data_IF_833465680192
#
_entry.id   IF_833465680192
#
_cell.length_a   1.000
_cell.length_b   1.000
_cell.length_c   1.000
_cell.angle_alpha   90.00
_cell.angle_beta   90.00
_cell.angle_gamma   90.00
#
_symmetry.space_group_name_H-M   'P 1'
#
loop_
_entity.id
_entity.type
_entity.pdbx_description
1 polymer ?
#
# COMPACT_ATOMS: atom_id res chain seq x y z
N UNK A 1 -8.14 15.96 2.51
CA UNK A 1 -7.70 15.10 1.54
C UNK A 1 -7.49 13.67 1.40
N UNK A 2 -8.13 13.33 -0.22
CA UNK A 2 -8.42 11.89 0.27
C UNK A 2 -7.02 11.20 -0.63
N UNK A 3 -6.48 10.69 -0.30
CA UNK A 3 -5.69 9.76 -1.02
C UNK A 3 -5.35 8.06 -0.91
N UNK A 4 -5.27 7.81 -1.99
CA UNK A 4 -4.96 5.94 -2.38
C UNK A 4 -3.97 5.56 -1.92
N UNK A 5 -3.35 4.72 -1.26
CA UNK A 5 -2.19 3.75 -0.76
C UNK A 5 -2.21 2.27 -0.85
N UNK A 6 -1.17 1.86 -1.67
CA UNK A 6 -0.38 0.68 -2.15
C UNK A 6 0.65 0.27 -1.47
N UNK A 7 0.80 -1.32 -1.29
CA UNK A 7 2.18 -1.31 -0.70
C UNK A 7 3.00 -2.57 -1.34
N UNK A 8 4.22 -2.79 -1.67
CA UNK A 8 4.36 -4.24 -2.33
C UNK A 8 5.96 -4.48 -1.63
N UNK A 9 5.45 -5.60 -0.98
CA UNK A 9 5.97 -6.47 -0.15
C UNK A 9 6.96 -7.66 -0.64
N UNK A 10 8.46 -7.80 -0.17
CA UNK A 10 9.23 -9.17 -0.33
C UNK A 10 8.28 -9.87 -0.24
N UNK A 11 8.06 -11.20 -1.37
CA UNK A 11 7.72 -12.58 -1.32
C UNK A 11 8.48 -14.11 -1.03
N UNK A 12 9.55 -14.22 -0.19
CA UNK A 12 10.36 -15.02 -0.07
C UNK A 12 9.77 -16.67 -0.19
N UNK A 13 8.54 -16.56 0.90
CA UNK A 13 7.79 -17.89 0.97
C UNK A 13 6.59 -17.91 1.38
N UNK A 14 6.04 -17.42 0.45
CA UNK A 14 4.45 -16.79 -0.24
C UNK A 14 4.07 -15.98 0.10
N UNK A 15 2.68 -15.74 0.29
CA UNK A 15 2.00 -14.32 0.52
C UNK A 15 2.66 -13.62 2.01
N UNK A 16 2.76 -12.23 2.27
CA UNK A 16 3.78 -11.99 3.74
C UNK A 16 2.26 -11.55 4.29
N UNK A 17 2.78 -12.52 5.16
CA UNK A 17 1.81 -12.05 6.33
C UNK A 17 1.94 -11.17 7.38
N UNK A 18 1.03 -10.60 8.18
CA UNK A 18 0.85 -9.23 8.35
C UNK A 18 0.95 -9.41 10.13
N UNK A 19 0.61 -10.57 10.75
CA UNK A 19 0.96 -10.79 11.68
C UNK A 19 2.64 -10.85 12.15
N UNK A 20 3.15 -11.87 11.11
CA UNK A 20 4.64 -11.59 11.50
C UNK A 20 5.32 -10.32 10.80
N UNK A 21 4.86 -10.18 10.10
CA UNK A 21 5.74 -8.61 9.20
C UNK A 21 6.88 -8.91 9.14
N UNK A 22 7.66 -9.84 8.58
CA UNK A 22 8.73 -10.29 8.80
C UNK A 22 9.80 -10.09 7.29
N UNK A 23 8.81 -9.25 6.42
CA UNK A 23 9.61 -9.30 5.49
C UNK A 23 9.17 -7.39 4.54
N UNK A 24 10.61 -7.09 3.91
CA UNK A 24 10.94 -5.59 3.68
C UNK A 24 9.55 -5.55 2.77
N UNK A 25 9.25 -4.12 2.74
CA UNK A 25 8.64 -3.80 1.78
C UNK A 25 9.32 -3.05 0.64
N UNK A 26 9.13 -3.19 -0.47
CA UNK A 26 9.95 -2.69 -1.34
C UNK A 26 9.26 -1.42 -2.39
N UNK A 27 8.09 -1.61 -2.27
CA UNK A 27 7.45 0.01 -2.85
C UNK A 27 6.27 0.41 -1.65
N UNK A 28 6.19 1.66 -1.90
CA UNK A 28 4.64 2.06 -1.11
C UNK A 28 4.89 3.53 -2.39
N UNK A 29 3.48 3.27 -2.53
CA UNK A 29 2.88 4.31 -3.59
C UNK A 29 1.46 4.96 -3.03
N UNK A 30 1.94 6.27 -2.76
CA UNK A 30 0.36 7.16 -3.15
C UNK A 30 -0.34 8.00 -4.21
N UNK A 31 -1.33 8.06 -3.95
CA UNK A 31 -1.78 9.33 -4.99
C UNK A 31 -2.60 9.91 -4.34
N UNK A 32 -2.73 11.36 -4.28
CA UNK A 32 -3.31 12.17 -4.06
C UNK A 32 -4.71 12.06 -5.28
N UNK A 33 -6.02 12.18 -4.81
CA UNK A 33 -7.30 11.98 -5.59
C UNK A 33 -7.50 13.18 -6.11
N UNK A 34 -6.91 14.52 -5.84
CA UNK A 34 -7.59 15.81 -6.27
C UNK A 34 -6.16 16.25 -7.48
N UNK A 35 -5.21 16.12 -6.93
CA UNK A 35 -4.17 16.61 -8.16
C UNK A 35 -3.55 15.55 -8.94
N UNK A 36 -4.38 14.29 -9.29
CA UNK A 36 -3.82 13.02 -9.51
C UNK A 36 -2.09 12.98 -9.56
N UNK A 37 -1.30 13.31 -8.48
CA UNK A 37 -0.26 13.17 -8.24
C UNK A 37 -0.01 11.87 -7.87
N UNK A 38 1.07 11.11 -8.12
CA UNK A 38 1.51 9.77 -7.63
C UNK A 38 3.36 10.23 -7.17
N UNK A 39 3.12 9.62 -5.69
CA UNK A 39 4.42 9.54 -5.07
C UNK A 39 4.55 8.03 -4.93
N UNK A 40 5.68 7.58 -5.49
CA UNK A 40 6.39 6.36 -4.97
C UNK A 40 7.89 6.47 -3.91
N UNK A 41 8.06 5.19 -3.40
CA UNK A 41 9.16 5.18 -2.73
C UNK A 41 9.49 3.70 -2.94
N UNK A 42 10.60 3.79 -3.50
CA UNK A 42 11.32 2.22 -3.79
C UNK A 42 12.25 1.63 -3.29
N UNK A 43 12.85 0.29 -3.21
CA UNK A 43 13.80 -0.06 -2.63
C UNK A 43 14.86 -0.60 -4.52
N UNK A 44 15.40 0.60 -5.56
CA UNK A 44 15.66 0.25 -6.80
C UNK A 44 15.47 1.11 -7.53
N UNK A 45 16.08 1.37 -8.81
CA UNK A 45 16.27 2.59 -9.51
C UNK A 45 14.91 2.76 -10.85
N UNK A 46 14.62 3.63 -11.12
CA UNK A 46 12.85 3.58 -12.15
C UNK A 46 13.06 4.59 -12.82
N UNK A 47 12.96 4.37 -13.97
CA UNK A 47 13.27 5.10 -14.78
C UNK A 47 11.61 6.10 -15.88
N UNK A 48 11.44 6.81 -14.47
CA UNK A 48 10.13 7.89 -14.74
C UNK A 48 9.48 8.30 -16.28
N UNK A 49 8.89 7.76 -16.63
CA UNK A 49 8.42 8.46 -17.80
C UNK A 49 7.22 9.42 -17.76
N UNK A 50 6.44 9.81 -16.46
CA UNK A 50 5.21 10.27 -16.18
C UNK A 50 5.03 11.24 -15.47
N UNK A 51 4.73 12.60 -16.16
CA UNK A 51 4.88 14.04 -15.47
C UNK A 51 4.05 13.73 -13.76
N UNK A 52 3.44 13.04 -14.09
CA UNK A 52 2.41 13.11 -12.52
C UNK A 52 3.08 12.23 -11.37
N UNK A 53 4.15 11.31 -12.08
CA UNK A 53 4.84 10.45 -10.91
C UNK A 53 6.50 11.12 -10.14
N UNK A 54 6.01 11.34 -8.92
CA UNK A 54 7.40 11.44 -8.47
C UNK A 54 8.02 9.72 -7.64
N UNK A 55 9.42 9.69 -7.96
CA UNK A 55 9.41 8.52 -7.51
C UNK A 55 10.77 8.83 -7.08
N UNK A 56 10.93 8.13 -5.25
CA UNK A 56 12.10 7.89 -4.60
C UNK A 56 12.96 6.50 -4.94
N UNK A 57 14.18 6.61 -4.88
CA UNK A 57 14.81 5.30 -4.58
C UNK A 57 15.75 5.63 -3.85
N UNK A 58 15.82 4.02 -2.31
CA UNK A 58 16.61 4.12 -1.83
C UNK A 58 17.17 2.60 -1.89
N UNK A 59 18.19 2.78 -0.65
CA UNK A 59 19.35 1.14 -0.80
C UNK A 59 18.68 0.63 -0.09
N UNK A 60 17.92 1.17 1.08
CA UNK A 60 17.58 0.03 2.42
C UNK A 60 16.05 0.47 2.68
N UNK A 61 14.95 -0.50 3.02
CA UNK A 61 13.89 -0.33 3.80
C UNK A 61 14.32 0.53 4.93
N UNK A 62 15.25 1.11 5.99
CA UNK A 62 15.39 1.65 6.72
C UNK A 62 15.04 3.21 6.17
N UNK A 63 15.93 3.65 4.95
CA UNK A 63 16.33 4.76 4.16
C UNK A 63 14.57 4.75 3.49
N UNK A 64 14.21 4.07 3.18
CA UNK A 64 12.32 4.68 2.92
C UNK A 64 11.70 4.37 3.72
N UNK A 65 11.48 3.88 4.24
CA UNK A 65 10.84 3.98 5.43
C UNK A 65 11.09 5.73 6.25
N UNK A 66 12.05 5.81 6.45
CA UNK A 66 12.29 7.30 7.11
C UNK A 66 12.18 8.44 6.50
N UNK A 67 12.23 8.45 5.11
CA UNK A 67 12.22 9.46 4.05
C UNK A 67 10.12 9.87 4.01
N UNK A 68 9.48 8.19 3.47
CA UNK A 68 8.42 8.06 3.63
C UNK A 68 7.63 9.09 5.13
N UNK A 69 7.68 8.46 6.38
CA UNK A 69 7.50 8.71 7.17
C UNK A 69 7.88 10.23 7.82
N UNK A 70 8.75 10.91 7.01
CA UNK A 70 9.20 12.30 7.74
C UNK A 70 8.30 13.15 6.04
N UNK A 71 8.39 12.48 5.37
CA UNK A 71 7.26 13.42 4.20
C UNK A 71 5.39 13.33 4.52
N UNK A 72 5.15 12.21 5.06
CA UNK A 72 4.20 11.71 5.71
C UNK A 72 3.75 12.95 7.04
N UNK A 73 4.55 13.38 7.66
CA UNK A 73 4.32 14.00 9.32
C UNK A 73 4.05 15.48 8.51
N UNK A 74 4.48 16.12 7.06
CA UNK A 74 4.14 17.46 7.12
C UNK A 74 2.32 17.44 6.41
N UNK A 75 2.25 19.08 7.35
CA UNK A 75 0.61 18.70 7.69
C UNK A 75 0.29 18.68 6.35
N UNK A 76 0.52 19.33 5.41
CA UNK A 76 -0.05 19.45 4.12
C UNK A 76 0.05 18.12 3.44
N UNK A 77 0.71 17.20 3.75
CA UNK A 77 1.06 15.54 3.34
C UNK A 77 0.13 14.69 3.74
N UNK A 78 0.23 14.53 5.04
CA UNK A 78 -1.00 13.97 5.91
C UNK A 78 -2.08 13.95 5.50
N UNK A 79 -2.91 12.46 4.59
CA UNK A 79 -4.59 12.83 4.14
C UNK A 79 -5.01 12.93 5.47
N UNK A 80 -6.42 13.47 5.01
CA UNK A 80 -7.79 13.17 5.90
C UNK A 80 -8.04 11.60 5.91
N UNK A 81 -8.27 11.32 4.74
CA UNK A 81 -8.92 10.11 4.41
C UNK A 81 -7.98 9.46 3.53
N UNK A 82 -7.49 7.80 4.06
CA UNK A 82 -6.90 7.03 2.89
C UNK A 82 -7.91 5.95 3.00
N UNK A 83 -7.66 5.43 1.55
CA UNK A 83 -8.39 4.41 0.74
C UNK A 83 -7.27 3.60 0.02
N UNK A 84 -7.44 2.23 -0.54
CA UNK A 84 -6.48 1.62 -1.04
C UNK A 84 -7.70 0.08 -1.09
N UNK A 85 -7.29 -1.02 -1.49
CA UNK A 85 -7.78 -2.43 -2.09
C UNK A 85 -7.46 -3.36 -0.81
N UNK A 86 -8.27 -3.47 -0.01
CA UNK A 86 -8.27 -4.24 1.36
C UNK A 86 -6.89 -3.66 2.38
N UNK A 87 -6.75 -2.37 2.04
CA UNK A 87 -6.00 -1.69 2.24
C UNK A 87 -5.93 -1.53 4.35
N UNK A 88 -7.12 -1.54 4.91
CA UNK A 88 -7.63 -1.57 6.21
C UNK A 88 -7.03 -3.26 6.78
N UNK A 89 -6.86 -3.80 6.07
CA UNK A 89 -6.22 -5.33 7.00
C UNK A 89 -5.05 -5.75 6.46
N UNK A 90 -4.38 -5.36 5.02
CA UNK A 90 -2.91 -5.26 4.80
C UNK A 90 -2.33 -4.21 5.04
N UNK A 91 -2.64 -3.27 3.55
CA UNK A 91 -1.41 -2.29 3.27
C UNK A 91 -1.20 -1.41 4.62
N UNK A 92 -1.53 -0.62 5.52
CA UNK A 92 -2.00 0.10 6.42
C UNK A 92 -1.78 -0.74 8.00
N UNK A 93 -1.82 -1.82 8.51
CA UNK A 93 -1.13 -2.86 9.10
C UNK A 93 -0.18 -2.96 9.12
N UNK A 94 0.24 -3.75 7.41
CA UNK A 94 1.79 -3.67 7.66
C UNK A 94 2.45 -2.82 7.38
N UNK A 95 2.35 -1.60 6.86
CA UNK A 95 3.23 -0.46 6.91
C UNK A 95 3.53 0.20 8.39
N UNK A 96 2.35 0.39 9.97
CA UNK A 96 2.45 0.24 10.81
C UNK A 96 3.60 -0.44 11.66
N UNK A 97 3.38 -1.88 11.52
CA UNK A 97 4.15 -3.22 11.77
C UNK A 97 5.66 -2.59 11.37
N UNK A 98 5.82 -2.50 9.84
CA UNK A 98 7.46 -2.15 9.73
C UNK A 98 7.96 -1.20 10.35
N UNK A 99 7.30 0.09 10.23
CA UNK A 99 7.51 1.31 10.67
C UNK A 99 8.37 1.35 12.33
N UNK A 100 7.08 0.37 12.84
CA UNK A 100 7.47 0.10 14.24
C UNK A 100 8.49 -0.46 14.74
N UNK A 101 8.66 -2.07 13.82
CA UNK A 101 9.95 -2.78 13.55
C UNK A 101 11.16 -1.81 13.69
N UNK A 102 11.38 -0.95 12.55
CA UNK A 102 12.75 -0.70 11.36
C UNK A 102 12.84 0.33 12.24
N UNK A 103 12.11 1.80 12.80
CA UNK A 103 12.31 2.80 13.23
C UNK A 103 11.84 3.25 14.49
N UNK A 104 10.69 2.33 15.07
CA UNK A 104 10.64 2.06 16.39
C UNK A 104 9.30 2.74 16.81
N UNK A 105 8.76 2.80 17.96
CA UNK A 105 7.25 3.03 18.30
C UNK A 105 6.81 4.91 18.30
N UNK A 106 8.15 5.65 18.39
CA UNK A 106 7.80 6.93 18.13
C UNK A 106 8.08 7.76 17.26
N UNK A 107 8.46 6.62 16.35
CA UNK A 107 8.08 6.86 14.40
C UNK A 107 6.93 6.74 13.90
N UNK A 108 6.19 5.39 14.32
CA UNK A 108 4.98 4.84 13.74
C UNK A 108 4.00 5.59 14.27
N UNK A 109 4.04 6.55 15.55
CA UNK A 109 3.08 7.11 16.15
C UNK A 109 2.71 8.44 15.25
N UNK A 110 3.65 8.81 14.78
CA UNK A 110 3.99 9.87 13.51
C UNK A 110 2.71 9.87 12.35
N UNK A 111 2.45 8.12 12.60
CA UNK A 111 1.50 7.95 11.07
C UNK A 111 0.27 9.25 11.49
N UNK A 112 0.07 8.93 12.96
CA UNK A 112 -0.88 10.00 13.29
C UNK A 112 -0.41 11.66 13.32
N UNK A 113 -1.63 12.81 13.05
CA UNK A 113 -1.06 13.74 13.21
C UNK A 113 -1.45 14.17 14.82
N UNK A 114 -2.05 13.66 15.45
CA UNK A 114 -2.52 13.57 17.06
C UNK A 114 -0.99 12.55 17.67
N UNK A 115 -0.48 11.92 16.99
CA UNK A 115 0.04 10.75 17.76
C UNK A 115 -0.57 9.49 18.46
N UNK A 116 -1.61 9.24 17.64
CA UNK A 116 -2.89 8.04 18.02
C UNK A 116 -2.59 7.09 17.35
N UNK A 117 -2.26 6.16 17.36
CA UNK A 117 -1.71 4.80 16.46
C UNK A 117 -2.43 3.61 17.86
N UNK A 118 -3.39 3.03 17.65
CA UNK A 118 -3.65 1.94 18.38
C UNK A 118 -4.17 0.70 17.02
N UNK A 119 -3.07 -0.07 17.42
CA UNK A 119 -3.64 -1.79 16.90
C UNK A 119 -4.88 -2.52 17.45
N UNK A 120 -5.33 -2.80 16.66
CA UNK A 120 -7.02 -3.29 16.82
C UNK A 120 -6.92 -4.83 16.18
N UNK A 121 -7.14 -5.57 16.98
CA UNK A 121 -7.50 -7.22 16.81
C UNK A 121 -9.36 -7.41 16.39
N UNK A 122 -9.70 -7.56 14.89
CA UNK A 122 -10.53 -8.29 14.57
C UNK A 122 -10.69 -9.66 13.96
N UNK A 123 -11.93 -9.81 13.94
CA UNK A 123 -12.38 -11.42 13.62
C UNK A 123 -13.35 -11.33 12.45
N UNK A 124 -12.42 -12.06 11.42
CA UNK A 124 -13.53 -12.15 10.47
C UNK A 124 -13.70 -13.49 9.84
N UNK A 125 -15.26 -14.10 9.88
CA UNK A 125 -15.04 -15.52 8.96
C UNK A 125 -14.54 -16.42 10.25
N UNK A 126 -14.32 -16.01 11.64
CA UNK A 126 -13.50 -17.07 12.50
C UNK A 126 -11.65 -16.97 12.40
N UNK A 127 -11.65 -15.61 11.49
CA UNK A 127 -9.63 -15.48 11.15
C UNK A 127 -9.42 -14.50 12.37
N UNK A 128 -8.25 -14.47 13.07
CA UNK A 128 -7.79 -12.54 13.20
C UNK A 128 -7.52 -12.06 12.64
N UNK A 129 -7.69 -11.16 12.63
CA UNK A 129 -6.94 -9.59 11.21
C UNK A 129 -7.11 -8.56 12.14
N UNK A 130 -5.77 -7.91 11.76
CA UNK A 130 -5.06 -6.86 12.54
C UNK A 130 -5.43 -5.33 11.83
N UNK A 131 -6.21 -4.56 12.66
CA UNK A 131 -6.10 -3.40 11.95
C UNK A 131 -5.22 -2.08 12.69
N UNK A 132 -5.40 -0.88 12.54
CA UNK A 132 -4.73 0.14 12.98
C UNK A 132 -6.16 1.08 13.16
N UNK A 133 -6.21 1.58 13.76
CA UNK A 133 -6.83 2.95 14.03
C UNK A 133 -5.59 4.37 14.07
N UNK A 134 -5.67 5.28 13.25
CA UNK A 134 -4.85 6.30 13.14
C UNK A 134 -5.65 7.21 13.33
N UNK A 135 -5.25 7.70 14.47
CA UNK A 135 -5.78 9.14 14.97
C UNK A 135 -5.70 10.70 14.08
N UNK A 136 -7.12 11.07 13.46
CA UNK A 136 -7.19 12.31 12.49
C UNK A 136 -7.12 11.71 10.71
N UNK A 137 -6.94 10.53 10.58
CA UNK A 137 -6.86 9.53 9.26
C UNK A 137 -7.82 8.67 9.10
N UNK A 138 -8.91 9.18 8.68
CA UNK A 138 -10.14 8.09 7.89
C UNK A 138 -9.57 7.14 7.42
N UNK A 139 -10.14 6.09 7.76
CA UNK A 139 -9.99 4.64 6.63
C UNK A 139 -11.13 4.31 5.78
N UNK A 140 -11.27 4.05 4.68
CA UNK A 140 -12.18 3.98 4.32
C UNK A 140 -11.79 2.71 2.66
N UNK A 141 -11.78 1.44 3.65
CA UNK A 141 -10.88 0.66 2.76
C UNK A 141 -12.13 0.50 1.33
N UNK A 142 -11.73 0.61 0.46
CA UNK A 142 -12.09 0.22 -1.25
C UNK A 142 -12.95 -1.08 -1.36
N UNK A 143 -12.35 -2.07 -0.81
CA UNK A 143 -13.09 -3.15 -1.28
C UNK A 143 -14.32 -3.07 -0.01
N UNK A 144 -14.15 -3.07 0.71
CA UNK A 144 -15.19 -2.94 1.90
C UNK A 144 -16.73 -2.10 1.55
N UNK A 145 -16.12 -0.96 0.52
CA UNK A 145 -17.26 0.21 0.15
C UNK A 145 -17.58 -0.79 -1.43
N UNK A 146 -16.70 -1.24 -2.09
CA UNK A 146 -17.00 -2.01 -3.39
C UNK A 146 -18.14 -3.34 -2.74
N UNK A 147 -17.88 -4.19 -1.78
CA UNK A 147 -18.66 -5.18 -1.54
C UNK A 147 -20.39 -4.51 -0.65
N UNK A 148 -20.31 -3.45 -0.06
CA UNK A 148 -21.70 -2.83 0.62
C UNK A 148 -22.42 -2.16 -0.48
N UNK A 149 -21.69 -1.40 -1.08
CA UNK A 149 -22.72 -0.99 -2.38
C UNK A 149 -22.88 -1.32 -3.58
N UNK A 150 -21.72 -2.46 -4.11
CA UNK A 150 -22.15 -3.40 -5.38
C UNK A 150 -23.39 -4.42 -4.81
N UNK A 151 -24.10 -4.23 -5.95
CA UNK A 151 -25.80 -5.29 -5.46
C UNK A 151 -25.47 -6.42 -5.99
N UNK A 152 -24.73 -6.97 -7.17
CA UNK A 152 -24.26 -8.21 -7.82
C UNK A 152 -23.00 -8.84 -6.67
N UNK A 153 -23.31 -9.94 -6.24
CA UNK A 153 -21.85 -10.58 -5.67
C UNK A 153 -20.88 -11.30 -6.78
N UNK A 154 -19.50 -10.81 -7.05
CA UNK A 154 -18.87 -11.10 -7.99
C UNK A 154 -18.12 -12.39 -7.75
N UNK A 155 -17.20 -13.25 -8.56
CA UNK A 155 -16.89 -14.37 -8.94
C UNK A 155 -15.26 -14.52 -7.59
N UNK A 156 -14.74 -13.40 -7.91
CA UNK A 156 -13.59 -12.79 -6.79
C UNK A 156 -13.67 -11.94 -7.03
N UNK A 157 -12.92 -11.10 -5.66
CA UNK A 157 -12.80 -10.16 -5.14
C UNK A 157 -11.47 -9.19 -5.46
N UNK A 158 -10.60 -9.87 -5.87
CA UNK A 158 -9.05 -9.35 -6.13
C UNK A 158 -9.57 -8.47 -7.29
N UNK A 159 -8.44 -7.29 -7.07
CA UNK A 159 -8.55 -6.21 -7.60
C UNK A 159 -8.27 -6.25 -9.63
N UNK A 160 -7.34 -7.29 -9.52
CA UNK A 160 -7.09 -7.47 -11.29
C UNK A 160 -8.55 -7.94 -11.78
N UNK A 161 -9.42 -8.21 -11.07
CA UNK A 161 -10.90 -9.21 -11.23
C UNK A 161 -11.63 -8.26 -11.41
N UNK A 162 -11.90 -7.22 -10.64
CA UNK A 162 -12.72 -6.15 -10.40
C UNK A 162 -12.48 -5.05 -11.39
N UNK A 163 -11.26 -4.62 -11.39
CA UNK A 163 -10.87 -3.51 -12.93
C UNK A 163 -11.32 -4.36 -14.05
N UNK A 164 -11.33 -5.63 -14.17
CA UNK A 164 -11.84 -5.99 -15.26
C UNK A 164 -12.86 -5.76 -15.81
N UNK A 165 -13.60 -6.35 -14.74
CA UNK A 165 -15.13 -6.65 -14.69
C UNK A 165 -16.04 -5.06 -14.70
N UNK A 166 -15.12 -4.01 -13.95
CA UNK A 166 -15.52 -2.52 -14.08
C UNK A 166 -15.13 -1.77 -14.84
N UNK A 167 -14.15 -1.61 -15.26
CA UNK A 167 -13.46 -0.72 -16.32
C UNK A 167 -12.77 -1.61 -17.33
N UNK A 168 -13.31 -2.64 -17.79
CA UNK A 168 -12.71 -3.42 -18.95
C UNK A 168 -10.98 -3.17 -19.28
N UNK A 169 -10.23 -2.88 -17.99
CA UNK A 169 -8.88 -2.74 -17.75
C UNK A 169 -8.55 -3.81 -17.74
N UNK A 170 -7.28 -4.34 -18.33
CA UNK A 170 -6.35 -5.93 -18.05
C UNK A 170 -5.34 -5.28 -17.15
N UNK A 171 -4.95 -5.48 -16.23
CA UNK A 171 -3.95 -5.76 -15.31
C UNK A 171 -2.53 -5.83 -16.16
N UNK A 172 -1.36 -4.68 -16.07
CA UNK A 172 0.00 -5.48 -16.65
C UNK A 172 0.35 -6.80 -16.65
N UNK A 173 -0.04 -7.13 -18.09
CA UNK A 173 0.79 -9.21 -18.08
C UNK A 173 2.25 -9.00 -17.12
N UNK A 174 1.80 -9.68 -16.17
CA UNK A 174 3.60 -10.12 -15.80
C UNK A 174 3.64 -12.00 -16.03
N UNK A 175 2.96 -12.32 -16.75
CA UNK A 175 3.14 -14.02 -17.15
C UNK A 175 4.77 -14.25 -17.24
N UNK A 176 5.10 -13.14 -17.94
CA UNK A 176 6.67 -13.39 -18.52
C UNK A 176 7.33 -13.96 -17.23
N UNK A 177 6.70 -13.80 -15.94
CA UNK A 177 7.92 -14.30 -14.58
C UNK A 177 7.27 -14.94 -14.52
N UNK A 178 8.12 -16.38 -13.89
CA UNK A 178 7.49 -17.80 -13.64
C UNK A 178 7.41 -17.80 -11.58
N UNK A 179 7.78 -16.50 -10.91
CA UNK A 179 7.53 -16.29 -9.54
C UNK A 179 6.93 -14.98 -9.51
N UNK A 180 6.12 -14.72 -8.49
CA UNK A 180 6.51 -12.78 -7.60
C UNK A 180 7.38 -12.45 -7.22
N UNK A 181 8.74 -13.24 -6.69
CA UNK A 181 10.01 -12.69 -6.62
C UNK A 181 10.79 -12.68 -7.98
N UNK A 182 11.17 -13.42 -9.08
CA UNK A 182 11.29 -13.06 -10.78
C UNK A 182 10.28 -11.58 -10.89
N UNK A 183 9.25 -11.68 -10.84
CA UNK A 183 8.94 -10.37 -11.12
C UNK A 183 9.52 -8.51 -10.44
N UNK A 184 10.10 -8.76 -8.92
CA UNK A 184 10.50 -7.72 -8.47
C UNK A 184 12.03 -7.64 -8.53
N UNK A 185 12.81 -8.67 -9.13
CA UNK A 185 14.01 -9.13 -8.91
C UNK A 185 14.59 -8.77 -10.35
N UNK A 186 13.99 -9.40 -11.37
CA UNK A 186 14.31 -9.04 -12.52
C UNK A 186 13.43 -8.16 -13.39
N UNK A 187 12.25 -7.44 -13.20
CA UNK A 187 11.75 -7.49 -13.77
C UNK A 187 10.98 -5.56 -12.76
N UNK A 188 12.12 -5.13 -12.45
CA UNK A 188 11.86 -3.83 -11.21
C UNK A 188 11.29 -2.87 -11.99
N UNK A 189 11.56 -2.21 -13.11
CA UNK A 189 11.09 -1.66 -14.16
C UNK A 189 9.43 -1.50 -14.20
N UNK A 190 8.59 -2.67 -14.51
CA UNK A 190 7.58 -3.12 -14.71
C UNK A 190 6.64 -3.24 -13.38
N UNK A 191 7.74 -3.84 -12.66
CA UNK A 191 7.03 -4.35 -11.05
C UNK A 191 6.30 -2.47 -10.38
N UNK A 192 7.32 -1.41 -10.53
CA UNK A 192 6.83 -0.45 -10.39
C UNK A 192 6.08 0.48 -10.82
N UNK A 193 5.83 0.01 -12.18
CA UNK A 193 4.50 0.57 -13.29
C UNK A 193 3.13 -0.17 -12.45
N UNK A 194 3.26 -1.36 -12.55
CA UNK A 194 2.42 -2.23 -11.85
C UNK A 194 1.65 -1.83 -10.70
N UNK A 195 2.67 -1.73 -9.61
CA UNK A 195 1.89 -0.67 -8.41
C UNK A 195 1.93 0.71 -8.49
N UNK A 196 1.94 1.69 -9.42
CA UNK A 196 1.86 3.05 -9.55
C UNK A 196 -0.04 2.63 -10.05
N UNK A 197 -0.05 1.54 -11.16
CA UNK A 197 -1.57 1.12 -11.52
C UNK A 197 -2.17 1.14 -10.27
N UNK A 198 -1.62 0.50 -9.60
CA UNK A 198 -2.85 -0.26 -8.62
C UNK A 198 -3.44 0.88 -7.55
N UNK A 199 -2.78 1.88 -7.51
CA UNK A 199 -3.32 3.21 -6.78
C UNK A 199 -4.08 4.77 -7.74
N UNK A 200 -3.76 4.29 -8.99
CA UNK A 200 -5.04 5.11 -10.18
C UNK A 200 -6.38 4.47 -10.32
#
# INVERSE_FOLDING_TARGET
KLTTIDIEVKSEYGFPDVESCAEEILLITLQDYTTKQIRTWGLGGFNNKQENVIYKSFKTEYELLNDFINWWMIEDNTPEVITGWNSKLYDIPYLCRRIDRILGEKLKKRMSPWGLVTEEETFIAGRKHISYDIGGVSQLDYLDLYKKFTYKAQESYRLDYIASVELGQKKLDHSEFDTFKDFYTKGWQKFVEYNIIDVE
#
